data_IF_361913128089
#
_entry.id   IF_361913128089
#
_cell.length_a   1.000
_cell.length_b   1.000
_cell.length_c   1.000
_cell.angle_alpha   90.00
_cell.angle_beta   90.00
_cell.angle_gamma   90.00
#
_symmetry.space_group_name_H-M   'P 1'
#
loop_
_entity.id
_entity.type
_entity.pdbx_description
1 polymer ?
#
# COMPACT_ATOMS: atom_id res chain seq x y z
N UNK A 1 -5.67 1.38 33.32
CA UNK A 1 -4.97 1.30 32.39
C UNK A 1 -3.52 1.71 32.01
N UNK A 2 -2.74 1.23 31.21
CA UNK A 2 -1.19 0.96 31.55
C UNK A 2 -0.93 2.18 32.44
N UNK A 3 -1.74 3.56 31.83
CA UNK A 3 -0.98 5.40 32.35
C UNK A 3 -1.30 4.96 33.89
N UNK A 4 -2.48 4.75 33.81
CA UNK A 4 -3.21 4.74 35.15
C UNK A 4 -2.27 3.89 36.32
N UNK A 5 -1.35 2.55 36.43
CA UNK A 5 -1.02 1.85 37.01
C UNK A 5 0.53 2.33 37.38
N UNK A 6 0.95 3.06 36.54
CA UNK A 6 2.04 3.61 36.97
C UNK A 6 2.21 5.26 37.02
N UNK A 7 0.76 5.71 37.24
CA UNK A 7 0.44 7.19 37.56
C UNK A 7 1.71 8.48 36.96
N UNK A 8 1.41 8.06 35.37
CA UNK A 8 2.33 8.92 34.29
C UNK A 8 0.84 9.78 33.33
N UNK A 9 -0.53 9.75 33.78
CA UNK A 9 -1.50 10.50 33.05
C UNK A 9 -0.97 11.68 32.71
N UNK A 10 -0.71 12.17 34.02
CA UNK A 10 0.16 13.75 33.89
C UNK A 10 0.77 14.15 32.33
N UNK A 11 1.47 12.84 32.29
CA UNK A 11 2.72 13.04 30.96
C UNK A 11 1.86 13.56 30.01
N UNK A 12 1.93 14.38 29.09
CA UNK A 12 1.26 15.04 27.93
C UNK A 12 1.82 14.64 26.90
N UNK A 13 3.16 13.94 26.73
CA UNK A 13 4.05 13.27 25.57
C UNK A 13 3.43 11.54 25.70
N UNK A 14 3.63 11.59 26.83
CA UNK A 14 3.52 9.96 27.26
C UNK A 14 1.65 9.32 26.43
N UNK A 15 0.96 10.19 27.40
CA UNK A 15 -0.64 10.28 26.77
C UNK A 15 -0.65 10.46 25.44
N UNK A 16 -0.88 11.72 24.56
CA UNK A 16 -0.18 11.43 23.29
C UNK A 16 0.19 10.29 23.09
N UNK A 17 1.02 9.82 22.99
CA UNK A 17 1.79 8.55 22.62
C UNK A 17 0.82 7.22 22.76
N UNK A 18 0.31 7.26 24.10
CA UNK A 18 -0.56 6.45 24.72
C UNK A 18 -1.99 6.37 23.97
N UNK A 19 -2.50 7.30 23.04
CA UNK A 19 -3.70 7.70 22.29
C UNK A 19 -3.64 6.86 21.18
N UNK A 20 -2.38 6.75 20.52
CA UNK A 20 -2.19 6.62 19.06
C UNK A 20 -1.77 4.94 19.13
N UNK A 21 -1.70 4.19 20.45
CA UNK A 21 -1.05 2.81 20.82
C UNK A 21 -1.45 1.99 19.80
N UNK A 22 -2.97 2.32 19.21
CA UNK A 22 -3.94 1.42 18.39
C UNK A 22 -2.79 1.38 17.23
N UNK A 23 -1.88 2.21 16.67
CA UNK A 23 -1.03 2.07 15.13
C UNK A 23 0.51 1.68 15.82
N UNK A 24 0.69 1.26 16.80
CA UNK A 24 2.49 1.00 17.48
C UNK A 24 2.61 -0.47 16.66
N UNK A 25 1.81 -1.58 17.18
CA UNK A 25 1.90 -3.06 17.29
C UNK A 25 0.55 -3.68 16.43
N UNK A 26 0.74 -4.97 16.14
CA UNK A 26 0.12 -5.49 15.90
C UNK A 26 -1.21 -6.35 16.91
N UNK A 27 -0.53 -6.19 18.17
CA UNK A 27 -0.67 -6.64 19.42
C UNK A 27 -2.18 -5.89 19.58
N UNK A 28 -2.50 -4.91 19.06
CA UNK A 28 -3.68 -3.91 19.03
C UNK A 28 -4.41 -3.60 17.71
N UNK A 29 -3.76 -4.46 16.36
CA UNK A 29 -4.71 -4.73 15.69
C UNK A 29 -4.64 -5.77 14.87
N UNK A 30 -5.71 -6.53 15.64
CA UNK A 30 -5.92 -7.87 15.16
C UNK A 30 -7.15 -8.07 14.44
N UNK A 31 -8.29 -6.44 14.68
CA UNK A 31 -9.56 -6.58 13.35
C UNK A 31 -9.11 -5.70 12.35
N UNK A 32 -7.11 -5.53 12.13
CA UNK A 32 -7.02 -4.77 11.06
C UNK A 32 -6.88 -5.85 9.98
N UNK A 33 -7.44 -5.27 8.86
CA UNK A 33 -7.07 -6.01 7.52
C UNK A 33 -5.93 -5.82 7.26
N UNK A 34 -4.77 -6.78 7.09
CA UNK A 34 -3.19 -6.38 7.03
C UNK A 34 -2.76 -6.89 5.47
N UNK A 35 -3.69 -7.29 4.62
CA UNK A 35 -3.37 -8.20 3.09
C UNK A 35 -2.21 -8.94 3.16
N UNK A 36 -1.75 -9.79 4.46
CA UNK A 36 -0.35 -10.28 4.66
C UNK A 36 0.58 -10.01 4.53
N UNK A 37 0.75 -8.38 4.38
CA UNK A 37 1.82 -7.63 4.98
C UNK A 37 2.55 -7.91 6.13
N UNK A 38 3.89 -7.99 6.43
CA UNK A 38 4.69 -8.60 7.54
C UNK A 38 5.42 -7.08 7.90
N UNK A 39 5.43 -7.18 9.46
CA UNK A 39 5.52 -5.57 9.90
C UNK A 39 7.34 -5.32 9.52
N UNK A 40 8.07 -6.82 9.54
CA UNK A 40 9.50 -6.62 8.84
C UNK A 40 9.53 -6.52 7.05
N UNK A 41 8.38 -6.25 6.14
CA UNK A 41 8.64 -5.66 4.84
C UNK A 41 8.26 -4.49 4.65
N UNK A 42 8.19 -3.65 5.65
CA UNK A 42 8.40 -2.07 6.14
C UNK A 42 9.94 -1.81 6.07
N UNK A 43 10.49 -2.50 6.81
CA UNK A 43 11.86 -2.49 7.39
C UNK A 43 12.67 -2.59 6.06
N UNK A 44 12.54 -3.34 5.50
CA UNK A 44 13.12 -4.29 4.17
C UNK A 44 12.93 -3.58 3.00
N UNK A 45 11.77 -3.22 3.02
CA UNK A 45 11.86 -2.07 2.08
C UNK A 45 12.25 -0.40 2.05
N UNK A 46 12.45 0.18 3.46
CA UNK A 46 12.87 1.15 3.83
C UNK A 46 14.58 0.73 3.86
N UNK A 47 15.27 0.42 4.40
CA UNK A 47 16.68 -0.31 4.06
C UNK A 47 16.96 -0.52 2.39
N UNK A 48 16.52 -0.86 1.67
CA UNK A 48 16.58 -1.15 0.32
C UNK A 48 16.48 0.51 -0.16
N UNK A 49 15.91 1.05 -0.13
CA UNK A 49 15.73 2.14 -0.17
C UNK A 49 17.04 3.29 0.23
N UNK A 50 17.34 3.10 1.24
CA UNK A 50 18.80 3.56 1.95
C UNK A 50 19.85 3.11 1.67
N UNK A 51 20.33 1.77 1.41
CA UNK A 51 21.49 1.16 0.84
C UNK A 51 21.76 1.84 0.03
N UNK A 52 20.90 2.02 -1.02
CA UNK A 52 22.00 3.44 -2.11
C UNK A 52 22.43 4.31 -1.69
N UNK A 53 22.49 4.95 -0.74
CA UNK A 53 23.04 6.44 -0.16
C UNK A 53 24.44 6.34 0.71
N UNK A 54 24.84 5.41 1.32
CA UNK A 54 26.04 5.65 2.04
C UNK A 54 26.14 3.97 2.52
N UNK A 55 27.69 3.98 2.84
CA UNK A 55 28.17 2.55 2.90
C UNK A 55 28.37 2.65 4.40
N UNK A 56 29.03 1.58 5.13
CA UNK A 56 29.64 1.81 6.44
C UNK A 56 30.45 2.73 6.93
N UNK A 57 31.87 3.14 5.45
CA UNK A 57 32.55 4.42 6.07
C UNK A 57 32.10 5.79 5.56
N UNK A 58 30.37 5.65 5.43
CA UNK A 58 29.96 7.33 4.60
C UNK A 58 29.92 8.16 6.08
N UNK A 59 30.36 9.33 6.42
CA UNK A 59 30.05 9.93 7.00
C UNK A 59 28.35 10.42 7.51
N UNK A 60 28.03 10.56 8.10
CA UNK A 60 26.63 11.22 8.33
C UNK A 60 25.84 12.37 7.62
N UNK A 61 26.77 13.66 7.52
CA UNK A 61 26.86 14.33 7.43
C UNK A 61 26.45 14.29 5.48
N UNK A 62 27.50 13.74 4.84
CA UNK A 62 27.26 13.24 3.47
C UNK A 62 26.30 12.63 3.26
N UNK A 63 25.65 11.46 3.97
CA UNK A 63 24.69 10.36 4.09
C UNK A 63 23.54 11.72 4.03
N UNK A 64 23.38 12.20 5.03
CA UNK A 64 22.45 13.47 4.96
C UNK A 64 22.15 13.58 3.64
N UNK A 65 22.86 14.60 3.38
CA UNK A 65 23.20 15.38 2.03
C UNK A 65 22.97 14.85 0.81
N UNK A 66 23.54 13.40 0.64
CA UNK A 66 22.95 12.30 -0.51
C UNK A 66 21.60 11.60 -0.22
N UNK A 67 21.15 11.73 0.72
CA UNK A 67 19.78 11.38 0.95
C UNK A 67 18.81 12.17 0.79
N UNK A 68 18.94 14.04 0.93
CA UNK A 68 18.02 14.73 0.32
C UNK A 68 17.88 14.85 -0.99
N UNK A 69 19.68 15.07 -1.24
CA UNK A 69 19.40 15.02 -3.10
C UNK A 69 18.97 14.10 -3.86
N UNK A 70 19.03 12.89 -3.65
CA UNK A 70 18.75 11.86 -4.27
C UNK A 70 17.99 11.45 -4.03
N UNK A 71 17.44 11.23 -2.84
CA UNK A 71 15.84 10.56 -2.34
C UNK A 71 14.85 11.52 -2.27
N UNK A 72 14.55 12.43 -1.75
CA UNK A 72 13.97 13.67 -1.47
C UNK A 72 13.44 13.97 -2.79
N UNK A 73 14.43 14.75 -3.80
CA UNK A 73 14.12 15.26 -4.58
C UNK A 73 13.68 14.40 -5.62
N UNK A 74 14.14 12.98 -5.73
CA UNK A 74 13.45 12.07 -6.85
C UNK A 74 11.75 12.29 -6.37
N UNK A 75 11.70 11.76 -5.54
CA UNK A 75 9.55 11.73 -5.00
C UNK A 75 9.41 12.56 -4.97
N UNK A 76 9.72 14.36 -4.70
CA UNK A 76 9.07 15.29 -5.17
C UNK A 76 8.88 15.34 -6.27
N UNK A 77 9.92 15.26 -7.95
CA UNK A 77 9.61 15.06 -8.75
C UNK A 77 8.53 14.54 -9.29
N UNK A 78 8.68 12.98 -8.77
CA UNK A 78 7.77 12.18 -9.13
C UNK A 78 5.82 12.91 -8.34
N UNK A 79 6.25 13.28 -7.43
CA UNK A 79 4.27 13.66 -6.97
C UNK A 79 4.58 14.94 -7.76
N UNK A 80 5.35 15.78 -8.32
CA UNK A 80 4.88 16.81 -9.37
C UNK A 80 4.17 16.06 -10.69
N UNK A 81 4.68 15.01 -11.34
CA UNK A 81 4.66 14.46 -12.23
C UNK A 81 3.47 13.94 -12.18
N UNK A 82 2.99 13.09 -11.32
CA UNK A 82 1.50 12.49 -11.13
C UNK A 82 1.12 13.36 -10.80
N UNK A 83 0.99 14.58 -10.23
CA UNK A 83 0.24 15.63 -9.85
C UNK A 83 -0.56 16.60 -11.14
N UNK A 84 0.44 16.33 -11.78
CA UNK A 84 0.09 17.50 -13.23
C UNK A 84 -0.61 16.48 -14.19
N UNK A 85 -0.14 15.27 -14.06
CA UNK A 85 -0.89 13.97 -14.44
C UNK A 85 -2.07 13.85 -14.26
N UNK A 86 -2.40 14.07 -13.15
CA UNK A 86 -4.13 14.10 -12.95
C UNK A 86 -4.44 15.48 -12.85
N UNK A 87 -3.75 16.43 -13.26
CA UNK A 87 -4.76 17.51 -13.73
C UNK A 87 -5.21 17.69 -14.95
N UNK A 88 -4.49 16.69 -15.92
CA UNK A 88 -4.71 16.44 -17.33
C UNK A 88 -5.99 16.06 -17.60
N UNK A 89 -6.13 15.35 -16.44
CA UNK A 89 -7.74 14.23 -16.64
C UNK A 89 -8.01 13.12 -15.91
N UNK A 90 -8.59 12.64 -16.05
CA UNK A 90 -8.35 11.09 -15.34
C UNK A 90 -7.85 10.28 -16.03
N UNK A 91 -7.03 8.89 -15.65
CA UNK A 91 -6.82 8.05 -16.33
C UNK A 91 -8.00 7.12 -17.64
N UNK A 92 -7.38 6.30 -18.41
CA UNK A 92 -8.01 6.28 -19.60
C UNK A 92 -8.69 4.51 -18.82
N UNK A 93 -9.81 4.04 -18.96
CA UNK A 93 -10.22 3.00 -18.44
C UNK A 93 -10.05 1.97 -19.71
N UNK A 94 -9.57 0.90 -19.12
CA UNK A 94 -9.40 -0.16 -20.32
C UNK A 94 -10.54 -1.17 -20.34
N UNK A 95 -11.76 -0.89 -19.60
CA UNK A 95 -13.18 -0.82 -19.71
C UNK A 95 -14.17 -0.18 -19.62
N UNK A 96 -14.43 0.11 -20.60
CA UNK A 96 -14.55 1.85 -20.79
C UNK A 96 -16.52 1.54 -19.99
N UNK A 97 -17.31 0.23 -19.13
CA UNK A 97 -18.09 0.26 -18.64
C UNK A 97 -17.87 -0.63 -17.59
N UNK A 98 -16.95 -0.48 -16.46
CA UNK A 98 -16.90 -0.97 -15.50
C UNK A 98 -16.93 -0.02 -14.63
N UNK A 99 -18.35 0.14 -13.64
CA UNK A 99 -18.43 0.85 -12.70
C UNK A 99 -16.84 0.99 -11.52
N UNK A 100 -16.37 0.05 -10.95
CA UNK A 100 -15.59 -0.29 -10.35
C UNK A 100 -14.01 0.80 -10.66
N UNK A 101 -13.41 0.27 -12.21
CA UNK A 101 -12.60 1.44 -13.02
C UNK A 101 -12.88 2.87 -12.80
N UNK A 102 -14.12 2.98 -13.34
CA UNK A 102 -14.81 3.98 -13.27
C UNK A 102 -14.39 5.09 -11.88
N UNK A 103 -14.86 4.37 -10.85
CA UNK A 103 -15.26 4.75 -9.50
C UNK A 103 -13.71 5.35 -9.07
N UNK A 104 -12.97 3.79 -9.38
CA UNK A 104 -11.08 3.86 -9.18
C UNK A 104 -10.18 5.08 -9.78
N UNK A 105 -10.84 5.48 -11.10
CA UNK A 105 -10.35 6.46 -11.50
C UNK A 105 -10.47 8.16 -11.28
N UNK A 106 -11.54 8.09 -10.67
CA UNK A 106 -11.58 9.38 -9.45
C UNK A 106 -11.09 9.32 -8.25
N UNK A 107 -10.67 8.75 -8.04
CA UNK A 107 -10.01 8.78 -6.16
C UNK A 107 -8.59 8.63 -6.63
N UNK A 108 -8.32 7.43 -7.80
CA UNK A 108 -6.40 7.24 -7.41
C UNK A 108 -5.50 8.46 -8.42
N UNK A 109 -4.60 8.59 -8.37
CA UNK A 109 -3.40 8.90 -9.09
C UNK A 109 -3.73 7.94 -9.88
N UNK A 110 -2.97 8.74 -11.07
CA UNK A 110 -2.69 7.42 -12.20
C UNK A 110 -2.13 6.61 -11.94
N UNK A 111 -0.78 6.80 -11.18
CA UNK A 111 0.25 5.72 -11.10
C UNK A 111 -0.46 4.42 -10.28
N UNK A 112 -1.55 4.51 -8.96
CA UNK A 112 -2.31 4.39 -8.32
C UNK A 112 -3.32 3.31 -8.87
N UNK A 113 -4.11 3.80 -9.84
CA UNK A 113 -4.84 3.58 -10.98
C UNK A 113 -4.21 2.34 -11.59
N UNK A 114 -2.92 2.48 -12.50
CA UNK A 114 -2.36 1.19 -13.52
C UNK A 114 -2.09 0.18 -12.64
N UNK A 115 -1.86 0.88 -11.36
CA UNK A 115 -1.55 -0.47 -11.15
C UNK A 115 -2.67 -1.33 -10.21
N UNK A 116 -3.70 -1.19 -9.74
CA UNK A 116 -5.03 -1.48 -9.57
C UNK A 116 -5.98 -2.06 -10.66
N UNK A 117 -5.53 -1.13 -12.11
CA UNK A 117 -6.25 -1.66 -13.05
C UNK A 117 -5.66 -3.02 -13.25
N UNK A 118 -4.52 -2.94 -13.39
CA UNK A 118 -3.72 -4.85 -13.85
C UNK A 118 -3.68 -5.57 -13.08
N UNK A 119 -4.23 -5.45 -11.51
CA UNK A 119 -4.35 -6.33 -10.57
C UNK A 119 -6.16 -6.77 -10.83
N UNK A 120 -6.78 -5.63 -11.13
CA UNK A 120 -8.40 -5.97 -10.88
C UNK A 120 -8.44 -6.88 -12.48
N UNK A 121 -7.97 -6.57 -13.71
CA UNK A 121 -8.25 -7.22 -14.85
C UNK A 121 -7.60 -8.78 -14.82
N UNK A 122 -6.44 -9.20 -13.53
CA UNK A 122 -5.71 -10.06 -13.49
C UNK A 122 -6.75 -10.92 -12.67
N UNK A 123 -7.34 -10.47 -11.45
CA UNK A 123 -7.99 -11.22 -10.79
C UNK A 123 -9.62 -11.75 -11.42
N UNK A 124 -10.27 -10.58 -12.42
CA UNK A 124 -11.24 -10.59 -12.72
C UNK A 124 -10.86 -11.81 -14.22
N UNK A 125 -10.16 -11.80 -15.01
CA UNK A 125 -9.33 -13.46 -15.71
C UNK A 125 -9.45 -14.67 -15.01
N UNK A 126 -8.56 -14.79 -13.75
CA UNK A 126 -8.64 -15.91 -12.85
C UNK A 126 -10.38 -15.87 -12.71
N UNK A 127 -11.20 -14.89 -12.67
CA UNK A 127 -12.53 -15.74 -11.90
C UNK A 127 -13.45 -16.25 -12.84
N UNK A 128 -13.05 -15.69 -14.75
CA UNK A 128 -14.32 -16.00 -15.75
C UNK A 128 -13.21 -17.98 -15.39
N UNK A 129 -12.03 -18.13 -15.80
CA UNK A 129 -11.77 -19.53 -15.75
C UNK A 129 -12.38 -20.60 -14.43
N UNK A 130 -11.86 -20.25 -13.54
CA UNK A 130 -12.26 -20.70 -12.32
C UNK A 130 -14.34 -20.92 -12.31
N UNK A 131 -15.33 -20.02 -12.77
CA UNK A 131 -16.29 -20.15 -12.95
C UNK A 131 -16.66 -21.45 -14.75
N UNK A 132 -16.03 -21.11 -15.36
CA UNK A 132 -15.69 -21.94 -16.24
C UNK A 132 -15.88 -23.59 -15.81
N UNK A 133 -14.44 -24.04 -14.98
CA UNK A 133 -13.78 -25.06 -14.41
C UNK A 133 -15.28 -25.70 -13.87
N UNK A 134 -15.75 -24.50 -12.62
CA UNK A 134 -16.83 -25.37 -11.76
C UNK A 134 -18.17 -25.81 -12.93
N UNK A 135 -18.50 -24.81 -13.82
CA UNK A 135 -19.52 -25.15 -14.56
C UNK A 135 -19.48 -26.48 -15.58
N UNK A 136 -18.34 -26.41 -15.67
CA UNK A 136 -17.82 -27.85 -16.46
C UNK A 136 -17.85 -29.18 -15.44
N UNK A 137 -17.32 -28.90 -14.01
CA UNK A 137 -17.41 -29.95 -13.22
C UNK A 137 -18.94 -30.12 -12.41
N UNK A 138 -20.14 -29.28 -12.79
CA UNK A 138 -21.24 -29.37 -12.67
C UNK A 138 -22.23 -30.27 -13.48
N UNK A 139 -22.08 -29.79 -15.49
CA UNK A 139 -22.79 -30.55 -16.12
C UNK A 139 -22.16 -31.75 -16.00
N UNK A 140 -20.87 -32.32 -15.78
CA UNK A 140 -20.18 -33.86 -16.02
C UNK A 140 -20.67 -34.22 -14.88
N UNK A 141 -21.48 -34.69 -13.55
CA UNK A 141 -22.06 -34.64 -12.57
C UNK A 141 -23.50 -35.20 -12.92
N UNK A 142 -24.05 -33.84 -13.45
CA UNK A 142 -25.56 -34.32 -14.21
C UNK A 142 -25.87 -35.40 -15.19
N UNK A 143 -24.46 -35.29 -16.01
CA UNK A 143 -24.91 -36.26 -16.74
C UNK A 143 -24.61 -37.77 -16.48
N UNK A 144 -24.27 -38.24 -15.64
CA UNK A 144 -23.57 -39.56 -14.77
C UNK A 144 -24.81 -40.28 -13.25
N UNK A 145 -25.75 -39.00 -13.54
CA UNK A 145 -26.94 -39.33 -12.44
C UNK A 145 -28.03 -40.17 -13.08
#
# INVERSE_FOLDING_TARGET
MMLTTYNVEEHRWLNNFYNIRHMWSRAFNNDMFSAGLKATSRSESTNNVLNGVGDSSTYLYIFVTNYKKNIVTKWQMNEEHEYFNCKQGKPTLAVKYSPILAQASTIYTHKIYNIFEKEFLKGARACFIETQICYDDEVSKSKNA
#
